data_IF_719806813602
#
_entry.id   IF_719806813602
#
_cell.length_a   1.000
_cell.length_b   1.000
_cell.length_c   1.000
_cell.angle_alpha   90.00
_cell.angle_beta   90.00
_cell.angle_gamma   90.00
#
_symmetry.space_group_name_H-M   'P 1'
#
loop_
_entity.id
_entity.type
_entity.pdbx_description
1 polymer ?
#
# COMPACT_ATOMS: atom_id res chain seq x y z
N UNK A 1 25.89 -53.97 48.19
CA UNK A 1 25.20 -53.10 47.28
C UNK A 1 26.06 -52.31 46.28
N UNK A 2 26.78 -53.12 45.24
CA UNK A 2 25.90 -52.93 44.52
C UNK A 2 26.31 -51.57 43.30
N UNK A 3 27.50 -51.56 42.55
CA UNK A 3 27.31 -52.15 40.86
C UNK A 3 27.05 -51.16 39.92
N UNK A 4 28.19 -51.09 38.74
CA UNK A 4 28.06 -50.39 37.32
C UNK A 4 28.74 -49.17 37.04
N UNK A 5 29.80 -49.44 36.40
CA UNK A 5 30.20 -48.34 35.46
C UNK A 5 29.71 -48.85 33.86
N UNK A 6 29.82 -48.12 33.38
CA UNK A 6 29.52 -48.27 31.89
C UNK A 6 29.13 -46.99 30.96
N UNK A 7 30.17 -46.22 30.34
CA UNK A 7 30.42 -46.48 28.51
C UNK A 7 29.17 -45.89 27.63
N UNK A 8 29.09 -44.74 26.82
CA UNK A 8 28.66 -44.81 25.59
C UNK A 8 27.68 -43.74 24.80
N UNK A 9 28.38 -43.33 23.73
CA UNK A 9 27.76 -42.60 22.65
C UNK A 9 27.28 -40.93 22.86
N UNK A 10 27.15 -40.92 21.35
CA UNK A 10 27.67 -39.70 21.13
C UNK A 10 26.95 -38.21 21.58
N UNK A 11 27.13 -37.18 21.67
CA UNK A 11 26.27 -35.88 21.37
C UNK A 11 25.59 -35.60 20.10
N UNK A 12 23.86 -35.77 20.15
CA UNK A 12 23.27 -35.81 19.11
C UNK A 12 23.25 -33.90 19.45
N UNK A 13 23.75 -33.59 17.74
CA UNK A 13 23.41 -32.09 17.63
C UNK A 13 22.32 -31.88 17.75
N UNK A 14 21.25 -31.30 18.73
CA UNK A 14 20.02 -30.36 18.50
C UNK A 14 20.28 -29.17 17.55
N UNK A 15 20.45 -28.92 16.59
CA UNK A 15 20.78 -27.97 15.19
C UNK A 15 18.98 -27.63 15.62
N UNK A 16 19.08 -27.08 16.56
CA UNK A 16 17.25 -25.53 16.42
C UNK A 16 18.02 -25.09 14.75
N UNK A 17 17.58 -25.84 13.87
CA UNK A 17 17.40 -24.50 12.69
C UNK A 17 15.60 -23.81 13.36
N UNK A 18 16.46 -22.70 13.62
CA UNK A 18 15.10 -21.61 13.39
C UNK A 18 14.65 -21.40 12.13
N UNK A 19 13.47 -21.68 11.78
CA UNK A 19 12.59 -22.00 10.74
C UNK A 19 12.56 -20.44 9.68
N UNK A 20 13.23 -19.82 9.30
CA UNK A 20 12.77 -17.96 9.24
C UNK A 20 11.51 -18.08 8.85
N UNK A 21 10.77 -17.37 9.73
CA UNK A 21 9.41 -17.03 9.54
C UNK A 21 8.46 -16.62 7.96
N UNK A 22 7.68 -17.12 7.09
CA UNK A 22 7.00 -16.69 5.96
C UNK A 22 8.15 -15.29 5.38
N UNK A 23 8.93 -16.38 4.14
CA UNK A 23 9.52 -15.36 3.07
C UNK A 23 8.08 -15.66 2.02
N UNK A 24 7.04 -14.13 2.26
CA UNK A 24 6.04 -14.10 1.39
C UNK A 24 6.36 -14.09 0.00
N UNK A 25 6.42 -14.76 -0.68
CA UNK A 25 7.09 -15.07 -2.15
C UNK A 25 5.66 -14.55 -3.37
N UNK A 26 6.66 -13.50 -3.80
CA UNK A 26 5.48 -13.52 -4.68
C UNK A 26 5.96 -14.34 -6.00
N UNK A 27 5.21 -15.39 -6.23
CA UNK A 27 5.34 -16.31 -6.94
C UNK A 27 5.02 -15.93 -8.96
N UNK A 28 6.04 -15.24 -9.42
CA UNK A 28 5.32 -15.68 -10.97
C UNK A 28 5.45 -16.67 -11.60
N UNK A 29 4.53 -17.58 -11.43
CA UNK A 29 4.90 -19.19 -12.44
C UNK A 29 4.81 -18.56 -14.04
N UNK A 30 5.80 -19.07 -14.72
CA UNK A 30 5.78 -18.86 -15.68
C UNK A 30 4.46 -19.54 -16.48
N UNK A 31 3.56 -19.40 -17.32
CA UNK A 31 2.87 -19.93 -18.09
C UNK A 31 2.69 -19.35 -19.87
N UNK A 32 3.62 -20.22 -20.47
CA UNK A 32 3.33 -19.37 -21.79
C UNK A 32 3.08 -20.63 -22.72
N UNK A 33 1.40 -19.79 -22.96
CA UNK A 33 0.55 -20.63 -23.85
C UNK A 33 0.77 -19.64 -24.91
N UNK A 34 1.90 -20.01 -26.25
CA UNK A 34 1.43 -18.84 -27.44
C UNK A 34 0.83 -19.34 -28.34
N UNK A 35 -0.26 -18.15 -28.78
CA UNK A 35 -0.82 -18.47 -29.76
C UNK A 35 -0.29 -18.20 -31.46
N UNK A 36 -0.37 -19.13 -32.29
CA UNK A 36 0.93 -19.04 -33.25
C UNK A 36 0.81 -17.67 -34.29
N UNK A 37 0.03 -17.12 -34.09
CA UNK A 37 -0.81 -15.86 -35.51
C UNK A 37 -0.21 -14.14 -34.88
N UNK A 38 0.31 -13.77 -33.85
CA UNK A 38 1.43 -13.02 -33.19
C UNK A 38 2.55 -13.05 -32.58
N UNK A 39 3.39 -12.43 -32.28
CA UNK A 39 4.59 -12.66 -32.08
C UNK A 39 4.86 -12.00 -30.17
N UNK A 40 3.67 -12.26 -29.33
CA UNK A 40 3.13 -11.66 -28.02
C UNK A 40 3.65 -12.56 -27.02
N UNK A 41 4.34 -12.48 -25.84
CA UNK A 41 4.53 -13.77 -25.13
C UNK A 41 3.45 -13.03 -24.01
N UNK A 42 2.63 -14.25 -23.28
CA UNK A 42 1.95 -13.91 -22.60
C UNK A 42 2.51 -14.74 -21.04
N UNK A 43 2.71 -14.00 -19.63
CA UNK A 43 2.84 -14.30 -18.69
C UNK A 43 1.45 -14.39 -17.34
N UNK A 44 1.44 -15.41 -16.78
CA UNK A 44 0.48 -15.55 -16.26
C UNK A 44 0.81 -15.16 -14.81
N UNK A 45 0.64 -14.28 -14.07
CA UNK A 45 1.85 -14.08 -12.64
C UNK A 45 0.63 -14.33 -11.50
N UNK A 46 0.77 -14.42 -10.66
CA UNK A 46 0.02 -15.05 -9.42
C UNK A 46 0.70 -14.24 -7.79
N UNK A 47 -0.01 -13.23 -7.36
CA UNK A 47 0.17 -12.42 -6.44
C UNK A 47 -0.31 -12.96 -5.04
N UNK A 48 -0.09 -13.51 -3.49
CA UNK A 48 -0.57 -13.72 -2.28
C UNK A 48 -1.25 -11.96 -1.75
N UNK A 49 -0.31 -11.10 -1.76
CA UNK A 49 -0.16 -10.32 -1.14
C UNK A 49 -1.75 -9.39 -2.28
N UNK A 50 -1.67 -9.48 -3.68
CA UNK A 50 -2.85 -8.79 -4.09
C UNK A 50 -3.78 -9.78 -4.04
N UNK A 51 -3.46 -11.07 -3.67
CA UNK A 51 -4.73 -11.90 -4.04
C UNK A 51 -5.39 -11.50 -2.43
N UNK A 52 -4.82 -10.99 -1.17
CA UNK A 52 -5.44 -10.75 -0.14
C UNK A 52 -5.96 -9.33 -0.29
N UNK A 53 -5.49 -8.23 -1.18
CA UNK A 53 -6.26 -6.73 -1.47
C UNK A 53 -7.43 -7.19 -1.77
N UNK A 54 -7.34 -7.84 -3.40
CA UNK A 54 -8.72 -8.26 -4.22
C UNK A 54 -9.74 -8.69 -3.22
N UNK A 55 -8.94 -9.40 -2.29
CA UNK A 55 -10.25 -10.34 -1.47
C UNK A 55 -10.48 -9.57 -0.10
N UNK A 56 -10.08 -8.22 0.28
CA UNK A 56 -10.38 -7.58 1.58
C UNK A 56 -11.29 -6.46 0.10
N UNK A 57 -11.00 -6.20 -0.77
CA UNK A 57 -11.89 -5.42 -1.50
C UNK A 57 -13.22 -6.04 -2.08
N UNK A 58 -12.78 -7.41 -2.19
CA UNK A 58 -14.42 -8.19 -2.35
C UNK A 58 -15.69 -8.17 -1.68
N UNK A 59 -14.65 -8.57 -0.33
CA UNK A 59 -15.16 -8.68 0.98
C UNK A 59 -16.02 -7.46 1.52
N UNK A 60 -15.28 -6.26 0.89
CA UNK A 60 -15.82 -4.73 1.58
C UNK A 60 -17.42 -4.63 0.40
N UNK A 61 -16.84 -4.64 -0.43
CA UNK A 61 -18.54 -4.88 -1.44
C UNK A 61 -19.35 -5.74 -1.16
N UNK A 62 -18.93 -6.85 -0.78
CA UNK A 62 -19.95 -8.19 -0.41
C UNK A 62 -21.04 -6.97 0.87
N UNK A 63 -19.86 -6.57 1.92
CA UNK A 63 -20.95 -6.06 3.12
C UNK A 63 -21.73 -5.10 2.30
N UNK A 64 -21.25 -3.88 1.40
CA UNK A 64 -21.88 -3.15 0.67
C UNK A 64 -23.61 -3.31 0.26
N UNK A 65 -23.32 -4.39 -0.64
CA UNK A 65 -23.91 -4.70 -1.10
C UNK A 65 -25.01 -5.60 0.11
N UNK A 66 -25.07 -6.53 1.00
CA UNK A 66 -26.02 -7.38 2.01
C UNK A 66 -26.53 -5.89 2.59
N UNK A 67 -25.85 -4.69 3.06
CA UNK A 67 -26.20 -3.60 3.73
C UNK A 67 -27.35 -2.76 3.10
N UNK A 68 -27.31 -3.00 2.04
CA UNK A 68 -28.39 -2.66 1.18
C UNK A 68 -29.52 -3.49 0.44
N UNK A 69 -29.03 -4.53 0.04
CA UNK A 69 -29.93 -5.98 -0.21
C UNK A 69 -31.02 -5.89 1.58
N UNK A 70 -30.52 -5.84 2.73
CA UNK A 70 -31.33 -5.74 3.80
C UNK A 70 -31.90 -4.63 4.29
N UNK A 71 -31.58 -3.36 3.96
CA UNK A 71 -32.62 -1.89 3.97
C UNK A 71 -33.82 -2.69 3.39
N UNK A 72 -34.00 -2.85 1.69
CA UNK A 72 -34.52 -3.09 0.68
C UNK A 72 -35.46 -4.63 1.00
N UNK A 73 -35.40 -5.13 2.18
CA UNK A 73 -36.23 -6.42 2.25
C UNK A 73 -36.93 -5.87 3.89
N UNK A 74 -35.91 -5.18 4.46
CA UNK A 74 -36.74 -4.52 5.65
C UNK A 74 -37.98 -3.79 5.27
N UNK A 75 -37.63 -2.54 4.04
CA UNK A 75 -38.82 -1.71 3.28
C UNK A 75 -40.00 -2.84 2.64
N UNK A 76 -39.53 -3.81 2.28
CA UNK A 76 -40.74 -4.33 1.38
C UNK A 76 -41.81 -5.40 3.22
N UNK A 77 -40.73 -5.58 3.96
CA UNK A 77 -41.01 -6.36 4.93
C UNK A 77 -41.98 -5.20 5.87
N UNK A 78 -41.80 -4.06 5.86
CA UNK A 78 -42.46 -2.93 6.50
C UNK A 78 -44.16 -2.29 5.26
N UNK A 79 -43.74 -3.30 4.21
CA UNK A 79 -44.56 -2.73 3.33
C UNK A 79 -44.85 -1.44 2.90
N UNK A 80 -43.78 -0.72 2.40
CA UNK A 80 -43.25 0.50 1.95
C UNK A 80 -43.55 0.88 0.84
N UNK A 81 -42.71 -0.95 0.28
CA UNK A 81 -42.79 -1.31 -1.15
C UNK A 81 -43.70 -2.73 -1.36
N UNK A 82 -44.90 -2.89 -2.19
CA UNK A 82 -45.84 -3.96 -2.11
C UNK A 82 -46.18 -4.41 -3.54
N UNK A 83 -45.79 -3.30 -4.35
CA UNK A 83 -46.08 -3.58 -5.95
C UNK A 83 -44.90 -4.23 -6.36
N UNK A 84 -45.14 -5.58 -6.94
CA UNK A 84 -44.07 -5.87 -7.94
C UNK A 84 -43.04 -5.02 -8.76
N UNK A 85 -43.87 -4.23 -9.42
CA UNK A 85 -43.18 -3.77 -10.48
C UNK A 85 -42.03 -2.34 -9.81
N UNK A 86 -42.45 -1.99 -8.67
CA UNK A 86 -42.04 -1.18 -7.97
C UNK A 86 -40.80 -1.69 -7.53
N UNK A 87 -40.29 -3.29 -6.82
CA UNK A 87 -40.00 -4.16 -6.28
C UNK A 87 -38.98 -4.26 -7.38
N UNK A 88 -39.14 -4.70 -8.01
CA UNK A 88 -38.79 -5.28 -9.42
C UNK A 88 -37.53 -4.07 -10.07
N UNK A 89 -38.25 -3.11 -9.96
CA UNK A 89 -37.11 -1.60 -10.46
C UNK A 89 -36.56 -1.41 -9.31
N UNK A 90 -36.67 -1.97 -8.02
CA UNK A 90 -35.17 -1.56 -6.93
C UNK A 90 -34.62 -2.74 -7.09
N UNK A 91 -34.63 -3.80 -7.25
CA UNK A 91 -33.53 -4.92 -7.15
C UNK A 91 -32.97 -4.41 -8.40
N UNK A 92 -33.46 -4.02 -9.37
CA UNK A 92 -32.64 -3.54 -10.81
C UNK A 92 -31.79 -2.62 -10.52
N UNK A 93 -32.36 -1.48 -9.90
CA UNK A 93 -31.38 -0.41 -9.42
C UNK A 93 -29.90 -1.14 -8.28
N UNK A 94 -30.23 -1.81 -7.07
CA UNK A 94 -29.94 -2.14 -6.09
C UNK A 94 -27.99 -3.12 -7.12
N UNK A 95 -28.93 -4.24 -8.11
CA UNK A 95 -28.22 -4.93 -9.47
C UNK A 95 -26.94 -3.82 -9.64
N UNK A 96 -27.86 -2.51 -10.48
CA UNK A 96 -27.00 -2.01 -11.19
C UNK A 96 -25.50 -0.98 -10.32
N UNK A 97 -26.14 -0.37 -8.96
CA UNK A 97 -25.16 0.08 -8.12
C UNK A 97 -24.07 -0.82 -7.83
N UNK A 98 -24.16 -2.00 -7.63
CA UNK A 98 -23.23 -3.46 -7.21
C UNK A 98 -23.19 -3.90 -8.46
N UNK A 99 -23.19 -3.70 -9.79
CA UNK A 99 -22.94 -4.80 -10.77
C UNK A 99 -21.69 -5.67 -10.19
N UNK A 100 -20.35 -5.28 -10.18
CA UNK A 100 -19.61 -6.18 -9.98
C UNK A 100 -19.82 -7.58 -8.91
N UNK A 101 -20.40 -7.42 -7.63
CA UNK A 101 -20.74 -8.15 -6.91
C UNK A 101 -22.21 -8.84 -7.10
N UNK A 102 -23.36 -8.32 -7.61
CA UNK A 102 -24.94 -8.64 -7.63
C UNK A 102 -24.85 -9.97 -9.36
N UNK A 103 -23.51 -10.18 -9.73
CA UNK A 103 -23.59 -11.18 -10.50
C UNK A 103 -23.38 -12.74 -9.95
N UNK A 104 -22.89 -12.19 -8.10
CA UNK A 104 -23.13 -13.67 -7.46
C UNK A 104 -24.17 -14.14 -6.43
N UNK A 105 -25.38 -13.21 -6.75
CA UNK A 105 -26.82 -12.97 -6.01
C UNK A 105 -27.54 -13.17 -7.28
N UNK A 106 -28.76 -14.63 -6.59
CA UNK A 106 -30.44 -14.59 -7.18
C UNK A 106 -30.84 -13.51 -6.18
N UNK A 107 -31.84 -12.60 -6.53
CA UNK A 107 -32.59 -12.11 -6.11
C UNK A 107 -34.06 -12.19 -6.31
N UNK A 108 -34.78 -13.24 -5.42
CA UNK A 108 -36.28 -13.74 -5.80
C UNK A 108 -37.35 -13.06 -5.09
N UNK A 109 -38.65 -12.49 -5.76
CA UNK A 109 -39.40 -11.52 -4.68
C UNK A 109 -40.33 -12.79 -4.80
N UNK A 110 -40.70 -13.27 -3.60
CA UNK A 110 -41.64 -14.11 -3.51
C UNK A 110 -42.93 -13.19 -3.10
N UNK A 111 -44.11 -13.32 -3.92
CA UNK A 111 -45.60 -12.69 -3.84
C UNK A 111 -46.78 -13.43 -3.05
N UNK A 112 -47.25 -13.06 -2.53
CA UNK A 112 -48.69 -13.68 -1.69
C UNK A 112 -49.58 -13.46 -2.49
N UNK A 113 -50.57 -13.70 -2.05
CA UNK A 113 -52.41 -14.27 -2.91
C UNK A 113 -52.58 -13.07 -2.97
N UNK A 114 -52.32 -11.93 -2.35
CA UNK A 114 -53.03 -10.34 -3.23
C UNK A 114 -51.82 -9.87 -4.20
N UNK A 115 -51.13 -10.87 -4.84
CA UNK A 115 -50.18 -9.93 -6.23
C UNK A 115 -49.07 -9.01 -5.51
N UNK A 116 -49.07 -9.20 -3.79
CA UNK A 116 -48.12 -8.41 -3.20
C UNK A 116 -46.67 -8.93 -2.54
N UNK A 117 -45.46 -8.34 -3.06
CA UNK A 117 -44.59 -8.89 -3.04
C UNK A 117 -44.40 -8.65 -0.93
N UNK A 118 -44.23 -9.83 -0.47
CA UNK A 118 -43.98 -9.81 0.88
C UNK A 118 -42.61 -10.22 1.41
N UNK A 119 -41.67 -10.99 0.61
CA UNK A 119 -40.14 -11.10 1.35
C UNK A 119 -39.28 -11.38 0.15
N UNK A 120 -38.25 -10.95 0.11
CA UNK A 120 -36.99 -10.95 -1.35
C UNK A 120 -35.90 -12.21 -0.45
N UNK A 121 -35.79 -13.14 -1.49
CA UNK A 121 -35.02 -14.23 -0.93
C UNK A 121 -33.60 -13.72 -1.89
N UNK A 122 -32.26 -13.78 -0.76
CA UNK A 122 -31.15 -13.56 -1.97
C UNK A 122 -30.18 -15.06 -1.26
N UNK A 123 -30.14 -15.42 -3.18
CA UNK A 123 -29.37 -17.22 -3.18
C UNK A 123 -28.19 -16.57 -3.15
N UNK A 124 -27.06 -17.28 -3.16
CA UNK A 124 -25.46 -17.01 -3.47
C UNK A 124 -25.77 -18.13 -4.29
N UNK A 125 -24.44 -17.91 -5.58
CA UNK A 125 -24.01 -18.87 -6.80
C UNK A 125 -23.00 -19.47 -6.43
N UNK A 126 -22.66 -20.03 -5.77
CA UNK A 126 -21.14 -20.73 -5.31
C UNK A 126 -20.16 -21.39 -6.47
N UNK A 127 -20.54 -21.49 -7.83
CA UNK A 127 -19.98 -21.63 -8.96
C UNK A 127 -19.21 -20.58 -9.12
N UNK A 128 -20.29 -19.44 -9.09
CA UNK A 128 -19.59 -18.34 -9.84
C UNK A 128 -18.86 -17.42 -8.87
N UNK A 129 -18.75 -17.60 -7.00
CA UNK A 129 -17.99 -17.12 -6.02
C UNK A 129 -16.65 -18.28 -6.17
N UNK A 130 -16.76 -19.37 -6.18
CA UNK A 130 -15.70 -20.02 -6.56
C UNK A 130 -14.54 -19.43 -7.63
N UNK A 131 -15.01 -19.29 -8.61
CA UNK A 131 -14.75 -19.15 -10.09
C UNK A 131 -13.95 -17.58 -9.93
N UNK A 132 -14.56 -16.71 -9.57
CA UNK A 132 -14.05 -15.22 -8.93
C UNK A 132 -12.78 -15.40 -8.07
N UNK A 133 -12.80 -16.46 -6.89
CA UNK A 133 -11.92 -16.19 -5.48
C UNK A 133 -10.80 -17.05 -6.52
N UNK A 134 -10.71 -18.17 -7.13
CA UNK A 134 -9.94 -18.93 -8.12
C UNK A 134 -9.04 -17.67 -8.88
N UNK A 135 -9.40 -16.49 -9.08
CA UNK A 135 -8.51 -15.61 -10.06
C UNK A 135 -8.31 -14.80 -9.42
N UNK A 136 -8.58 -14.14 -7.84
CA UNK A 136 -7.51 -13.64 -7.08
C UNK A 136 -6.38 -13.55 -7.31
N UNK A 137 -5.55 -12.46 -7.64
CA UNK A 137 -4.46 -12.23 -7.39
C UNK A 137 -3.86 -12.46 -8.62
N UNK A 138 -4.07 -13.18 -9.57
CA UNK A 138 -4.26 -13.70 -10.97
C UNK A 138 -3.78 -12.33 -11.85
N UNK A 139 -2.87 -12.15 -12.39
CA UNK A 139 -2.93 -11.30 -14.04
C UNK A 139 -2.12 -11.68 -14.96
N UNK A 140 -2.23 -11.38 -16.00
CA UNK A 140 -1.35 -11.75 -17.18
C UNK A 140 -0.69 -10.15 -17.72
N UNK A 141 0.60 -11.01 -17.74
CA UNK A 141 1.32 -9.98 -18.69
C UNK A 141 1.35 -10.10 -20.04
N UNK A 142 1.09 -8.97 -20.75
CA UNK A 142 1.79 -9.15 -22.46
C UNK A 142 2.56 -8.75 -22.51
N UNK A 143 3.56 -9.08 -23.57
CA UNK A 143 5.07 -7.81 -24.30
C UNK A 143 5.25 -8.98 -25.57
N UNK A 144 5.70 -8.25 -26.52
CA UNK A 144 6.49 -8.58 -27.77
C UNK A 144 8.12 -8.76 -27.39
N UNK A 145 8.42 -8.66 -26.29
CA UNK A 145 10.23 -8.98 -25.83
C UNK A 145 9.86 -10.63 -25.34
N UNK A 146 10.61 -10.81 -26.59
CA UNK A 146 10.56 -12.37 -26.74
C UNK A 146 12.12 -12.98 -26.52
N UNK A 147 13.14 -11.50 -26.30
CA UNK A 147 14.48 -12.06 -25.66
C UNK A 147 14.37 -11.86 -24.20
N UNK A 148 13.47 -11.79 -23.24
CA UNK A 148 13.27 -11.72 -22.20
C UNK A 148 12.93 -13.13 -21.51
N UNK A 149 13.41 -13.42 -20.06
CA UNK A 149 12.67 -14.79 -19.39
C UNK A 149 11.87 -14.09 -18.93
N UNK A 150 10.87 -14.89 -18.32
CA UNK A 150 9.45 -14.54 -17.35
C UNK A 150 9.27 -13.95 -16.29
N UNK A 151 10.83 -14.17 -15.53
CA UNK A 151 11.12 -13.35 -13.99
C UNK A 151 11.49 -11.77 -14.37
N UNK A 152 12.24 -11.71 -15.67
CA UNK A 152 13.35 -10.67 -16.02
C UNK A 152 11.95 -9.55 -16.12
N UNK A 153 10.94 -10.36 -17.38
CA UNK A 153 9.55 -9.24 -17.82
C UNK A 153 8.75 -8.74 -17.04
N UNK A 154 9.04 -10.04 -15.38
CA UNK A 154 8.31 -9.36 -14.32
C UNK A 154 8.70 -8.37 -13.65
N UNK A 155 10.11 -8.62 -13.32
CA UNK A 155 11.03 -7.35 -12.79
C UNK A 155 10.74 -6.39 -13.50
N UNK A 156 10.95 -5.91 -14.75
CA UNK A 156 10.66 -5.05 -15.27
C UNK A 156 9.25 -4.00 -15.67
N UNK A 157 8.01 -5.57 -15.34
CA UNK A 157 7.39 -4.93 -15.29
C UNK A 157 6.89 -4.37 -13.78
N UNK A 158 7.39 -4.52 -12.71
CA UNK A 158 7.38 -4.43 -11.39
C UNK A 158 8.19 -3.00 -11.46
N UNK A 159 9.01 -2.29 -12.31
CA UNK A 159 9.30 -1.25 -12.21
C UNK A 159 8.74 0.23 -12.66
N UNK A 160 7.60 -0.43 -13.53
CA UNK A 160 6.08 0.35 -13.61
C UNK A 160 5.41 0.80 -12.08
N UNK A 161 5.52 -0.23 -11.12
CA UNK A 161 4.49 0.15 -9.96
C UNK A 161 5.72 1.11 -9.12
N UNK A 162 7.16 1.15 -9.55
CA UNK A 162 8.02 1.89 -8.60
C UNK A 162 7.97 3.47 -9.36
N UNK A 163 7.81 3.20 -10.36
CA UNK A 163 7.85 4.72 -10.93
C UNK A 163 6.66 5.23 -10.63
N UNK A 164 4.86 4.81 -10.57
CA UNK A 164 3.79 4.92 -10.08
C UNK A 164 4.04 5.82 -8.61
N UNK A 165 4.89 4.47 -7.54
CA UNK A 165 5.57 5.24 -6.54
C UNK A 165 6.21 6.58 -6.67
N UNK A 166 7.09 6.54 -7.40
CA UNK A 166 7.81 7.57 -7.92
C UNK A 166 6.73 8.57 -7.45
N UNK A 167 5.68 9.17 -8.70
CA UNK A 167 4.87 10.10 -8.82
C UNK A 167 3.94 10.51 -8.03
N UNK A 168 3.33 9.33 -6.84
CA UNK A 168 2.83 9.57 -5.90
C UNK A 168 3.97 10.07 -4.89
N UNK A 169 5.08 9.94 -4.64
CA UNK A 169 5.80 10.83 -3.72
C UNK A 169 6.12 12.19 -4.27
N UNK A 170 5.74 12.29 -5.39
CA UNK A 170 6.27 13.50 -5.74
C UNK A 170 5.13 14.42 -5.82
N UNK A 171 3.97 14.17 -6.36
CA UNK A 171 2.47 14.92 -5.90
C UNK A 171 2.02 14.82 -4.11
N UNK A 172 2.06 13.91 -3.34
CA UNK A 172 1.93 13.97 -2.22
C UNK A 172 3.08 14.73 -1.20
N UNK A 173 4.47 14.18 -0.91
CA UNK A 173 5.03 14.39 0.50
C UNK A 173 6.07 15.75 -0.33
N UNK A 174 6.54 15.64 -1.36
CA UNK A 174 7.20 17.17 -2.52
C UNK A 174 6.44 17.99 -2.63
N UNK A 175 5.62 17.83 -2.70
CA UNK A 175 4.55 19.40 -2.77
C UNK A 175 4.29 19.72 -4.68
N UNK A 176 4.46 18.48 -5.47
CA UNK A 176 4.87 18.76 -6.71
C UNK A 176 3.80 19.20 -7.45
N UNK A 177 2.63 19.47 -6.80
CA UNK A 177 1.54 20.03 -7.47
C UNK A 177 1.41 22.17 -7.16
N UNK A 178 1.85 22.52 -8.22
CA UNK A 178 1.85 23.74 -8.12
C UNK A 178 0.29 24.08 -8.21
N UNK A 179 0.14 24.89 -6.90
CA UNK A 179 -1.35 25.12 -6.36
C UNK A 179 -1.58 26.16 -6.99
N UNK A 180 -0.55 27.22 -6.81
CA UNK A 180 -0.27 28.84 -7.09
C UNK A 180 1.33 29.44 -7.88
N UNK A 181 1.62 28.92 -8.37
CA UNK A 181 2.41 29.30 -9.97
C UNK A 181 1.87 29.63 -11.12
N UNK A 182 2.18 31.01 -10.83
CA UNK A 182 1.16 31.40 -12.51
C UNK A 182 1.83 32.24 -13.37
N UNK A 183 3.24 31.76 -12.97
CA UNK A 183 4.45 32.08 -14.35
C UNK A 183 4.79 31.03 -14.60
N UNK A 184 4.80 30.73 -15.61
CA UNK A 184 5.54 29.16 -16.21
C UNK A 184 7.07 28.77 -15.97
N UNK A 185 7.72 30.06 -15.55
CA UNK A 185 9.33 29.98 -15.07
C UNK A 185 9.47 29.71 -13.68
N UNK A 186 8.56 29.79 -12.70
CA UNK A 186 8.20 29.27 -11.69
C UNK A 186 7.65 28.01 -11.71
N UNK A 187 6.95 27.77 -12.05
CA UNK A 187 6.36 26.31 -12.26
C UNK A 187 7.69 25.47 -12.82
N UNK A 188 8.44 25.89 -13.74
CA UNK A 188 9.68 24.81 -13.97
C UNK A 188 10.79 24.74 -12.96
N UNK A 189 10.93 26.15 -12.15
CA UNK A 189 11.71 26.10 -11.09
C UNK A 189 11.13 25.22 -9.99
N UNK A 190 9.86 25.48 -9.52
CA UNK A 190 9.04 24.11 -8.82
C UNK A 190 9.55 22.59 -9.09
N UNK A 191 9.46 22.63 -10.25
CA UNK A 191 9.78 20.98 -10.88
C UNK A 191 10.85 20.53 -10.69
N UNK A 192 11.81 21.46 -11.00
CA UNK A 192 13.56 21.18 -11.31
C UNK A 192 13.68 20.93 -9.46
N UNK A 193 13.17 22.07 -8.62
CA UNK A 193 13.51 21.76 -7.13
C UNK A 193 12.97 20.18 -6.59
N UNK A 194 11.02 19.79 -6.92
CA UNK A 194 10.82 18.47 -6.73
C UNK A 194 11.67 17.39 -7.24
N UNK A 195 11.99 17.32 -8.43
CA UNK A 195 12.68 16.74 -8.92
C UNK A 195 14.09 16.32 -8.12
N UNK A 196 15.36 16.98 -7.78
CA UNK A 196 16.31 16.96 -6.68
C UNK A 196 15.68 16.40 -5.43
N UNK A 197 14.73 16.95 -5.16
CA UNK A 197 14.01 16.34 -3.89
C UNK A 197 13.89 14.93 -3.48
N UNK A 198 13.45 14.44 -5.09
CA UNK A 198 12.75 13.33 -5.32
C UNK A 198 13.96 12.28 -5.43
N UNK A 199 15.44 13.09 -5.88
CA UNK A 199 16.67 12.20 -5.84
C UNK A 199 16.99 11.78 -4.16
N UNK A 200 17.00 13.25 -3.69
CA UNK A 200 17.40 12.84 -2.39
C UNK A 200 16.01 11.39 -1.24
N UNK A 201 14.79 11.68 -1.89
CA UNK A 201 13.70 10.73 -0.85
C UNK A 201 14.72 9.45 -1.70
N UNK A 202 14.76 9.01 -2.70
CA UNK A 202 15.26 8.01 -3.58
C UNK A 202 16.26 7.52 -2.77
N UNK A 203 17.40 8.34 -2.65
CA UNK A 203 18.69 7.78 -1.77
C UNK A 203 18.42 7.45 -0.53
N UNK A 204 17.66 8.38 0.04
CA UNK A 204 17.00 7.86 1.57
C UNK A 204 16.65 6.31 1.82
N UNK A 205 15.12 5.99 0.88
CA UNK A 205 15.15 5.16 0.76
C UNK A 205 15.62 3.39 0.24
N UNK A 206 16.92 3.88 -0.29
CA UNK A 206 17.59 3.08 -0.80
C UNK A 206 18.88 2.71 0.44
N UNK A 207 19.18 3.75 0.89
CA UNK A 207 19.90 3.81 2.41
C UNK A 207 19.24 2.64 3.16
N UNK A 208 17.86 2.92 3.38
CA UNK A 208 17.14 2.40 4.61
C UNK A 208 16.96 0.96 4.24
N UNK A 209 16.86 0.73 3.18
CA UNK A 209 16.37 -0.98 2.48
C UNK A 209 18.15 -1.48 2.56
N UNK A 210 19.01 -1.04 2.15
CA UNK A 210 20.46 -1.67 2.92
C UNK A 210 20.30 -1.68 4.05
N UNK A 211 20.09 -1.55 5.01
CA UNK A 211 20.26 -1.62 6.39
C UNK A 211 19.27 -2.50 6.83
N UNK A 212 18.25 -2.47 5.66
CA UNK A 212 16.99 -3.78 6.31
C UNK A 212 15.67 -2.85 7.25
N UNK A 213 15.94 -1.67 6.97
CA UNK A 213 14.97 -1.07 7.52
C UNK A 213 13.87 -1.05 6.78
N UNK A 214 12.09 -1.38 7.07
CA UNK A 214 10.96 -1.61 6.30
C UNK A 214 10.52 -0.21 6.79
N UNK A 215 10.62 1.04 6.96
CA UNK A 215 9.81 1.96 7.79
C UNK A 215 10.24 3.16 6.22
N UNK A 216 8.43 3.70 6.10
CA UNK A 216 8.50 4.24 5.06
C UNK A 216 9.91 5.96 4.91
N UNK A 217 9.93 6.26 4.21
CA UNK A 217 10.79 7.41 4.15
C UNK A 217 9.86 8.53 4.42
N UNK A 218 8.86 8.88 4.35
CA UNK A 218 7.77 9.31 5.01
C UNK A 218 7.49 9.78 6.64
N UNK A 219 7.46 8.25 6.89
CA UNK A 219 7.40 8.11 8.37
C UNK A 219 8.67 8.35 9.35
N UNK A 220 9.97 8.62 8.26
CA UNK A 220 11.35 8.80 8.95
C UNK A 220 11.73 10.40 8.58
N UNK A 221 10.94 10.68 7.43
CA UNK A 221 11.17 12.74 7.36
C UNK A 221 10.20 13.25 8.52
N UNK A 222 8.82 12.35 9.04
CA UNK A 222 8.19 12.97 9.66
C UNK A 222 8.81 12.49 11.31
N UNK A 223 10.12 11.59 11.49
CA UNK A 223 10.50 11.44 12.79
C UNK A 223 11.73 12.47 13.05
N UNK A 224 12.18 12.53 11.96
CA UNK A 224 13.23 13.46 11.95
C UNK A 224 12.82 15.02 11.69
N UNK A 225 11.67 15.43 11.51
CA UNK A 225 11.22 16.68 11.40
C UNK A 225 11.13 17.78 12.61
N UNK A 226 11.06 16.80 13.88
CA UNK A 226 11.24 16.90 15.33
C UNK A 226 12.50 17.65 15.38
N UNK A 227 13.93 17.01 14.94
CA UNK A 227 15.22 17.80 15.00
C UNK A 227 15.10 19.22 14.33
N UNK A 228 15.51 20.12 15.11
CA UNK A 228 15.47 21.51 14.61
C UNK A 228 17.20 22.51 14.80
N UNK A 229 17.18 23.07 13.91
CA UNK A 229 18.41 24.17 14.07
C UNK A 229 17.73 25.53 14.17
N UNK A 230 17.63 26.28 15.78
CA UNK A 230 17.18 27.13 16.08
C UNK A 230 17.91 28.77 15.87
N UNK A 231 17.23 29.64 15.10
CA UNK A 231 18.56 31.08 15.30
C UNK A 231 17.82 31.73 16.56
N UNK A 232 18.34 32.39 17.63
CA UNK A 232 18.55 33.36 18.76
C UNK A 232 18.92 34.48 18.64
N UNK A 233 17.59 35.15 18.61
CA UNK A 233 18.31 36.93 18.62
C UNK A 233 18.18 36.98 19.95
N UNK A 234 19.03 37.84 20.65
CA UNK A 234 19.19 38.74 21.85
C UNK A 234 19.41 40.33 22.20
N UNK A 235 18.91 40.92 22.18
CA UNK A 235 19.81 42.41 22.69
C UNK A 235 20.29 42.25 24.39
N UNK A 236 21.49 42.68 24.19
CA UNK A 236 22.17 42.71 25.72
C UNK A 236 21.70 44.38 26.25
N UNK A 237 21.67 44.31 27.81
CA UNK A 237 21.59 45.56 28.37
C UNK A 237 22.57 46.84 27.71
N UNK A 238 23.55 46.74 26.82
CA UNK A 238 24.39 47.53 26.05
C UNK A 238 24.37 47.70 24.38
N UNK A 239 22.89 47.44 24.48
CA UNK A 239 22.52 47.20 22.79
C UNK A 239 23.48 46.54 21.99
N UNK A 240 23.92 45.57 22.51
CA UNK A 240 24.38 44.55 21.46
C UNK A 240 23.22 43.49 20.53
N UNK A 241 23.35 42.95 19.48
CA UNK A 241 22.78 42.00 19.27
C UNK A 241 23.00 40.84 19.02
N UNK A 242 23.10 39.53 19.47
CA UNK A 242 23.58 38.35 19.91
C UNK A 242 23.02 37.83 18.71
N UNK A 243 23.18 37.05 18.01
CA UNK A 243 22.95 35.69 17.37
C UNK A 243 23.29 34.90 17.67
N UNK A 244 22.93 33.78 17.98
CA UNK A 244 23.25 32.38 18.19
C UNK A 244 22.65 31.84 17.67
N UNK A 245 23.15 30.51 17.13
CA UNK A 245 22.41 29.20 16.12
C UNK A 245 22.84 28.29 16.88
N UNK A 246 21.54 27.28 17.63
CA UNK A 246 21.34 26.54 18.51
C UNK A 246 20.64 25.46 17.61
N UNK A 247 21.36 23.99 17.85
CA UNK A 247 20.26 22.71 17.63
C UNK A 247 19.89 22.09 18.59
N UNK A 248 18.69 21.18 18.26
CA UNK A 248 17.98 20.65 19.65
C UNK A 248 19.10 19.28 19.62
N UNK A 249 18.77 18.35 20.75
CA UNK A 249 19.47 17.10 20.85
C UNK A 249 18.69 16.12 19.70
N UNK A 250 19.29 15.51 19.36
CA UNK A 250 18.59 14.14 18.73
C UNK A 250 18.20 13.15 19.81
N UNK A 251 16.60 12.92 19.65
CA UNK A 251 16.63 11.38 20.20
C UNK A 251 17.05 10.16 19.77
N UNK A 252 16.71 9.07 20.37
CA UNK A 252 17.17 7.92 20.07
C UNK A 252 16.48 7.21 19.07
N UNK A 253 15.72 7.55 18.39
CA UNK A 253 15.01 7.01 17.30
C UNK A 253 15.62 8.32 16.03
N UNK A 254 16.32 9.41 16.07
CA UNK A 254 16.66 10.29 15.39
C UNK A 254 17.67 9.44 15.12
N UNK A 255 18.92 9.48 16.29
CA UNK A 255 20.13 9.13 15.98
C UNK A 255 20.21 7.70 15.72
N UNK A 256 19.05 6.91 15.68
CA UNK A 256 19.42 5.82 14.93
C UNK A 256 18.79 5.68 13.88
N UNK A 257 18.57 6.95 12.98
CA UNK A 257 17.81 6.99 11.24
C UNK A 257 18.83 7.55 11.01
N UNK A 258 20.04 8.55 11.62
CA UNK A 258 21.29 9.40 11.25
C UNK A 258 22.70 8.18 10.95
N UNK A 259 22.59 7.30 12.26
CA UNK A 259 23.56 6.30 11.85
C UNK A 259 23.32 5.41 10.70
N UNK A 260 21.91 5.42 10.32
CA UNK A 260 22.20 4.19 9.29
C UNK A 260 22.34 5.28 8.02
N UNK A 261 21.37 6.53 8.00
CA UNK A 261 22.20 7.26 6.70
C UNK A 261 23.41 7.72 6.83
N UNK A 262 24.15 7.60 7.64
CA UNK A 262 25.61 7.90 8.07
C UNK A 262 26.16 9.51 7.96
N UNK A 263 24.79 9.98 8.93
CA UNK A 263 24.79 11.47 8.72
C UNK A 263 25.61 11.68 10.65
N UNK A 264 27.29 12.49 9.89
CA UNK A 264 27.49 12.96 11.08
C UNK A 264 27.19 13.75 11.53
N UNK A 265 26.46 14.24 13.30
CA UNK A 265 26.14 15.22 13.45
C UNK A 265 26.79 16.12 13.50
N UNK A 266 26.25 17.23 12.38
CA UNK A 266 26.93 18.24 12.19
C UNK A 266 26.40 19.55 12.75
N UNK A 267 25.21 18.99 13.54
CA UNK A 267 24.65 20.49 14.27
C UNK A 267 25.01 20.38 15.58
N UNK A 268 25.87 19.96 16.27
CA UNK A 268 26.40 20.44 17.15
C UNK A 268 27.48 21.57 17.48
N UNK A 269 27.70 22.06 16.55
CA UNK A 269 27.84 23.45 16.67
C UNK A 269 27.41 24.66 16.61
N UNK A 270 27.39 25.09 18.17
CA UNK A 270 27.27 26.37 17.84
C UNK A 270 27.77 27.91 17.75
N UNK A 271 27.20 28.71 16.86
CA UNK A 271 27.59 29.69 16.18
C UNK A 271 27.29 31.17 16.60
N UNK A 272 28.11 32.00 16.99
CA UNK A 272 27.51 33.18 17.85
C UNK A 272 28.41 34.15 17.16
N UNK A 273 27.20 35.37 16.55
CA UNK A 273 27.50 36.41 16.06
C UNK A 273 27.27 37.39 17.10
N UNK A 274 28.18 38.52 17.23
CA UNK A 274 28.03 39.60 17.85
C UNK A 274 27.90 41.07 16.57
N UNK A 275 26.82 41.73 16.78
CA UNK A 275 26.44 42.83 16.07
C UNK A 275 26.41 43.78 17.06
N UNK A 276 26.89 45.27 16.88
CA UNK A 276 26.58 46.36 17.50
C UNK A 276 25.88 47.37 17.10
N UNK A 277 24.47 47.81 17.16
CA UNK A 277 23.25 48.76 16.57
C UNK A 277 24.07 50.04 16.94
#
# INVERSE_FOLDING_TARGET
>A
MDTAPQVGGPQAKHSQSNEPQANHSNRAQPYASGSMDNKIKQILCISERRRDKEEAIARGMQTKFQSAFDKLADSVKRGQYSNATTVASRIGKLKQEHRSIARRYEIDAITGDDQKVKELVLTEKPKVKEAAETLYGAYVIETNRNDLEPEEIWKLYMTLTKVEDAFKALKSNLGMRPIYHQLASRTAAHLFISVVAYHLYGAIALSLSQAGDKRSVHSILAQVSTHSRLNVTMLDDNKRLHNLRISSTPNSAQKEIYSILGVVDTLARTKKVIAQL
#
